data_IF_636108349132
#
_entry.id   IF_636108349132
#
_cell.length_a   1.000
_cell.length_b   1.000
_cell.length_c   1.000
_cell.angle_alpha   90.00
_cell.angle_beta   90.00
_cell.angle_gamma   90.00
#
_symmetry.space_group_name_H-M   'P 1'
#
loop_
_entity.id
_entity.type
_entity.pdbx_description
1 polymer ?
#
# COMPACT_ATOMS: atom_id res chain seq x y z
N UNK A 1 11.54 35.03 -17.15
CA UNK A 1 11.83 34.07 -16.07
C UNK A 1 10.42 33.13 -15.74
N UNK A 2 9.92 34.00 -15.51
CA UNK A 2 8.39 33.12 -14.51
C UNK A 2 7.22 33.01 -15.80
N UNK A 3 7.39 33.51 -16.89
CA UNK A 3 6.35 33.24 -17.74
C UNK A 3 7.05 31.97 -18.82
N UNK A 4 8.08 31.51 -18.89
CA UNK A 4 8.84 30.45 -19.37
C UNK A 4 8.36 29.52 -18.18
N UNK A 5 8.58 29.31 -16.84
CA UNK A 5 8.22 28.36 -15.59
C UNK A 5 6.87 27.90 -16.06
N UNK A 6 6.03 29.01 -16.34
CA UNK A 6 4.49 28.36 -16.26
C UNK A 6 4.28 27.96 -17.56
N UNK A 7 5.28 28.23 -18.93
CA UNK A 7 4.82 27.28 -20.06
C UNK A 7 5.53 26.17 -19.11
N UNK A 8 6.52 25.74 -18.96
CA UNK A 8 7.30 24.40 -19.00
C UNK A 8 6.33 23.22 -17.89
N UNK A 9 5.59 23.89 -16.79
CA UNK A 9 4.90 23.68 -16.01
C UNK A 9 3.79 23.03 -16.76
N UNK A 10 3.38 23.69 -17.47
CA UNK A 10 1.73 23.25 -18.38
C UNK A 10 2.19 22.69 -19.25
N UNK A 11 3.73 22.25 -20.15
CA UNK A 11 3.93 21.37 -20.73
C UNK A 11 3.93 19.96 -20.28
N UNK A 12 4.61 19.84 -18.64
CA UNK A 12 4.71 18.93 -17.87
C UNK A 12 3.32 18.34 -17.77
N UNK A 13 2.06 19.03 -17.18
CA UNK A 13 0.93 19.15 -16.89
C UNK A 13 0.02 18.17 -18.14
N UNK A 14 0.68 18.72 -19.52
CA UNK A 14 -0.14 17.79 -20.68
C UNK A 14 0.79 16.85 -21.25
N UNK A 15 2.30 16.50 -20.66
CA UNK A 15 2.42 14.85 -21.10
C UNK A 15 2.07 13.59 -21.03
N UNK A 16 0.77 13.11 -20.14
CA UNK A 16 0.24 12.09 -20.19
C UNK A 16 -0.58 12.19 -21.52
N UNK A 17 -0.99 13.11 -22.47
CA UNK A 17 -1.66 13.41 -23.93
C UNK A 17 -1.19 12.47 -25.11
N UNK A 18 -0.02 12.27 -24.57
CA UNK A 18 0.92 11.68 -26.40
C UNK A 18 0.78 9.74 -26.20
N UNK A 19 0.75 10.11 -25.20
CA UNK A 19 1.16 8.28 -25.29
C UNK A 19 -0.46 7.58 -25.23
N UNK A 20 -1.81 8.19 -24.92
CA UNK A 20 -2.85 8.09 -25.11
C UNK A 20 -3.59 8.13 -26.43
N UNK A 21 -4.04 7.16 -27.55
CA UNK A 21 -4.28 7.64 -28.19
C UNK A 21 -5.53 8.28 -28.80
N UNK A 22 -5.66 9.60 -29.44
CA UNK A 22 -6.97 10.66 -29.94
C UNK A 22 -8.34 10.65 -29.39
N UNK A 23 -8.59 10.02 -28.60
CA UNK A 23 -9.97 9.68 -27.94
C UNK A 23 -10.83 10.25 -26.22
N UNK A 24 -9.43 10.60 -26.20
CA UNK A 24 -9.64 11.19 -24.21
C UNK A 24 -9.41 12.70 -24.58
N UNK A 25 -11.37 13.42 -24.88
CA UNK A 25 -11.45 14.46 -24.72
C UNK A 25 -11.48 14.57 -22.88
N UNK A 26 -10.71 14.90 -22.32
CA UNK A 26 -10.65 15.31 -20.99
C UNK A 26 -11.80 16.68 -20.71
N UNK A 27 -12.96 16.36 -20.83
CA UNK A 27 -14.32 17.34 -20.88
C UNK A 27 -14.23 17.77 -19.51
N UNK A 28 -13.67 18.87 -18.89
CA UNK A 28 -13.51 19.50 -17.50
C UNK A 28 -15.19 19.15 -16.69
N UNK A 29 -14.63 18.94 -15.81
CA UNK A 29 -15.76 18.30 -14.89
C UNK A 29 -17.29 18.86 -15.29
N UNK A 30 -17.89 18.05 -15.91
CA UNK A 30 -19.21 18.25 -15.86
C UNK A 30 -19.88 17.90 -15.05
N UNK A 31 -19.96 18.81 -13.84
CA UNK A 31 -20.21 18.82 -12.56
C UNK A 31 -21.90 18.54 -13.19
N UNK A 32 -22.38 17.26 -12.82
CA UNK A 32 -23.68 17.12 -12.99
C UNK A 32 -24.64 18.03 -11.87
N UNK A 33 -25.78 18.87 -12.56
CA UNK A 33 -26.09 20.14 -12.56
C UNK A 33 -26.75 19.98 -11.75
N UNK A 34 -26.81 20.45 -9.95
CA UNK A 34 -27.33 19.48 -9.00
C UNK A 34 -28.65 19.73 -9.18
N UNK A 35 -29.23 20.47 -9.68
CA UNK A 35 -31.08 20.04 -10.18
C UNK A 35 -31.45 18.40 -10.09
N UNK A 36 -30.14 17.66 -10.85
CA UNK A 36 -30.73 16.30 -11.31
C UNK A 36 -30.32 15.44 -10.40
N UNK A 37 -29.61 15.61 -9.37
CA UNK A 37 -29.08 14.76 -8.08
C UNK A 37 -30.18 14.60 -6.96
N UNK A 38 -30.58 13.57 -6.81
CA UNK A 38 -30.71 12.99 -5.78
C UNK A 38 -30.48 13.75 -4.37
N UNK A 39 -31.07 14.09 -3.19
CA UNK A 39 -30.50 14.60 -1.68
C UNK A 39 -29.44 13.95 -1.83
N UNK A 40 -29.34 11.80 -1.87
CA UNK A 40 -28.50 11.22 -1.14
C UNK A 40 -27.06 11.53 -2.00
N UNK A 41 -27.70 11.74 -3.36
CA UNK A 41 -26.15 11.64 -4.16
C UNK A 41 -25.08 12.81 -3.64
N UNK A 42 -26.23 14.04 -3.65
CA UNK A 42 -25.93 15.08 -3.59
C UNK A 42 -25.01 15.29 -2.14
N UNK A 43 -25.43 14.58 -1.09
CA UNK A 43 -24.08 14.70 0.01
C UNK A 43 -23.33 13.49 -0.46
N UNK A 44 -23.10 12.31 -0.96
CA UNK A 44 -22.50 12.06 -1.61
C UNK A 44 -21.32 12.31 -1.80
N UNK A 45 -21.53 13.41 -2.92
CA UNK A 45 -20.68 13.94 -3.79
C UNK A 45 -19.93 15.10 -2.89
N UNK A 46 -20.86 16.29 -1.90
CA UNK A 46 -20.60 17.30 -1.26
C UNK A 46 -18.88 16.48 -0.28
N UNK A 47 -19.18 15.09 0.67
CA UNK A 47 -18.83 14.65 1.60
C UNK A 47 -17.25 13.72 0.38
N UNK A 48 -17.27 13.54 -0.60
CA UNK A 48 -16.13 13.35 -1.22
C UNK A 48 -15.34 14.35 -1.88
N UNK A 49 -16.29 15.47 -2.14
CA UNK A 49 -15.43 16.87 -2.35
C UNK A 49 -14.84 17.32 -0.99
N UNK A 50 -15.23 17.31 -0.07
CA UNK A 50 -14.39 17.29 1.27
C UNK A 50 -13.21 16.92 1.20
N UNK A 51 -13.22 15.55 0.94
CA UNK A 51 -11.98 14.49 1.23
C UNK A 51 -11.42 15.11 0.45
N UNK A 52 -11.14 15.36 -1.29
CA UNK A 52 -10.93 15.27 -2.33
C UNK A 52 -9.94 17.37 -1.77
N UNK A 53 -10.65 17.91 -1.09
CA UNK A 53 -9.90 19.12 -0.69
C UNK A 53 -8.92 18.89 0.45
N UNK A 54 -8.99 17.87 1.16
CA UNK A 54 -7.95 17.86 2.08
C UNK A 54 -6.69 16.96 1.35
N UNK A 55 -7.16 15.82 0.79
CA UNK A 55 -6.37 15.58 -0.10
C UNK A 55 -5.39 16.77 -0.60
N UNK A 56 -5.60 17.56 -1.14
CA UNK A 56 -5.05 18.66 -2.14
C UNK A 56 -4.18 19.39 -1.24
N UNK A 57 -4.73 19.61 0.09
CA UNK A 57 -4.22 20.46 1.22
C UNK A 57 -2.84 19.46 1.76
N UNK A 58 -2.81 18.28 2.08
CA UNK A 58 -1.89 17.37 2.84
C UNK A 58 -1.02 16.97 1.93
N UNK A 59 -1.00 16.68 0.30
CA UNK A 59 0.04 16.47 -0.78
C UNK A 59 1.00 18.00 -0.99
N UNK A 60 0.06 19.45 -0.82
CA UNK A 60 1.20 20.35 -0.63
C UNK A 60 2.14 20.72 0.59
N UNK A 61 1.65 20.18 1.44
CA UNK A 61 2.35 20.48 2.64
C UNK A 61 3.15 19.54 2.62
N UNK A 62 3.03 18.12 2.47
CA UNK A 62 3.99 16.54 2.56
C UNK A 62 4.81 17.11 1.10
N UNK A 63 4.74 17.81 0.39
CA UNK A 63 5.26 18.44 -0.90
C UNK A 63 6.19 19.36 -0.50
N UNK A 64 5.81 20.39 0.34
CA UNK A 64 7.16 20.97 1.43
C UNK A 64 7.78 20.68 1.80
N UNK A 65 7.44 20.12 2.31
CA UNK A 65 8.45 19.53 3.81
C UNK A 65 9.18 18.54 3.55
N UNK A 66 9.20 17.68 1.95
CA UNK A 66 9.62 16.73 1.46
C UNK A 66 10.96 17.51 0.86
N UNK A 67 10.28 18.98 -0.07
CA UNK A 67 11.34 19.57 -0.14
C UNK A 67 12.47 21.00 0.66
N UNK A 68 11.85 21.25 2.17
CA UNK A 68 12.41 21.38 3.13
C UNK A 68 13.67 20.42 3.24
N UNK A 69 13.30 19.22 3.53
CA UNK A 69 14.32 18.18 3.66
C UNK A 69 15.38 18.21 2.63
N UNK A 70 14.75 17.63 1.43
CA UNK A 70 15.92 17.63 0.68
C UNK A 70 17.21 19.28 0.50
N UNK A 71 16.39 20.45 1.35
CA UNK A 71 17.06 21.36 1.08
C UNK A 71 18.38 21.13 2.47
N UNK A 72 17.96 21.00 3.42
CA UNK A 72 17.84 21.23 4.68
C UNK A 72 19.04 20.12 4.72
N UNK A 73 19.00 18.78 4.19
CA UNK A 73 20.22 17.57 4.19
C UNK A 73 21.28 18.27 2.79
N UNK A 74 20.84 18.63 1.19
CA UNK A 74 21.91 19.03 0.38
C UNK A 74 22.33 20.49 0.72
N UNK A 75 21.32 21.85 1.05
CA UNK A 75 21.94 23.24 0.92
C UNK A 75 22.68 23.10 3.23
N UNK A 76 22.65 22.23 3.73
CA UNK A 76 23.84 22.18 5.01
C UNK A 76 22.42 23.48 5.77
N UNK A 77 21.76 23.51 5.85
CA UNK A 77 20.52 24.70 6.45
C UNK A 77 20.12 23.76 7.64
N UNK A 78 19.77 23.18 8.72
CA UNK A 78 19.71 22.39 9.53
C UNK A 78 18.59 23.42 10.21
N UNK A 79 18.72 24.46 10.52
CA UNK A 79 17.72 25.19 10.65
C UNK A 79 16.20 25.11 10.53
N UNK A 80 15.74 24.55 8.81
CA UNK A 80 14.70 24.51 8.55
C UNK A 80 14.23 22.62 9.34
N UNK A 81 15.21 22.04 9.97
CA UNK A 81 14.54 20.74 10.08
C UNK A 81 14.38 21.07 11.83
N UNK A 82 15.08 21.65 12.44
CA UNK A 82 14.09 22.29 13.66
C UNK A 82 13.50 23.08 13.82
N UNK A 83 13.28 23.96 13.09
CA UNK A 83 11.99 24.98 12.79
C UNK A 83 10.53 23.61 12.39
N UNK A 84 10.63 22.87 11.45
CA UNK A 84 9.70 21.85 11.06
C UNK A 84 9.42 20.80 12.32
N UNK A 85 10.55 20.61 12.92
CA UNK A 85 10.33 19.89 14.63
C UNK A 85 9.39 20.51 15.86
N UNK A 86 9.82 21.84 15.79
CA UNK A 86 9.52 22.76 16.72
C UNK A 86 7.90 22.88 16.71
N UNK A 87 7.81 23.26 15.47
CA UNK A 87 5.99 23.58 14.30
C UNK A 87 5.16 22.19 14.63
N UNK A 88 5.69 21.24 14.00
CA UNK A 88 4.96 19.91 13.84
C UNK A 88 5.51 19.18 15.04
N UNK A 89 6.10 18.83 15.53
CA UNK A 89 6.44 17.67 16.55
C UNK A 89 6.33 18.17 17.93
N UNK A 90 6.24 19.65 18.15
CA UNK A 90 6.59 19.67 19.60
C UNK A 90 7.01 19.15 20.91
N UNK A 91 6.20 18.14 20.73
CA UNK A 91 6.28 17.09 21.97
C UNK A 91 7.14 15.77 22.36
N UNK A 92 7.97 15.78 20.58
CA UNK A 92 8.62 14.85 20.46
C UNK A 92 10.13 14.66 20.58
N UNK A 93 10.51 13.85 21.85
CA UNK A 93 12.11 13.87 22.12
C UNK A 93 12.95 13.09 21.40
N UNK A 94 13.83 13.64 20.39
CA UNK A 94 14.65 13.14 19.25
C UNK A 94 15.75 13.77 18.08
N UNK A 95 16.66 13.84 17.86
CA UNK A 95 17.10 14.04 16.66
C UNK A 95 15.63 15.47 15.61
N UNK A 96 16.60 16.45 15.28
CA UNK A 96 15.45 17.13 14.45
C UNK A 96 15.11 15.99 12.47
N UNK A 97 16.47 15.32 11.98
CA UNK A 97 16.22 14.86 11.01
C UNK A 97 14.99 13.66 11.28
N UNK A 98 15.62 12.81 12.29
CA UNK A 98 14.14 12.17 12.63
C UNK A 98 12.67 12.61 13.10
N UNK A 99 12.69 13.89 13.51
CA UNK A 99 11.58 14.61 13.50
C UNK A 99 10.80 14.59 12.06
N UNK A 100 11.45 15.51 11.42
CA UNK A 100 11.59 15.15 9.65
C UNK A 100 10.82 14.26 9.07
N UNK A 101 11.57 13.09 8.95
CA UNK A 101 11.09 11.97 8.67
C UNK A 101 10.02 11.07 9.16
N UNK A 102 9.59 11.05 10.37
CA UNK A 102 8.55 10.80 10.83
C UNK A 102 7.24 11.82 10.59
N UNK A 103 7.26 13.16 10.42
CA UNK A 103 6.39 14.28 9.97
C UNK A 103 6.24 13.82 8.80
N UNK A 104 7.04 13.61 7.53
CA UNK A 104 6.71 13.42 6.40
C UNK A 104 6.04 11.96 6.30
N UNK A 105 6.23 11.21 6.83
CA UNK A 105 5.45 9.58 6.94
C UNK A 105 4.32 9.81 7.56
N UNK A 106 4.04 10.06 8.94
CA UNK A 106 2.55 10.29 8.87
C UNK A 106 1.86 11.21 8.27
N UNK A 107 2.58 12.18 7.74
CA UNK A 107 1.69 13.09 6.73
C UNK A 107 1.03 11.92 5.24
N UNK A 108 2.11 11.09 4.73
CA UNK A 108 1.77 9.84 3.54
C UNK A 108 0.81 8.71 4.36
N UNK A 109 0.79 8.44 5.32
CA UNK A 109 0.02 7.69 6.03
C UNK A 109 -1.52 8.26 5.93
N UNK A 110 -1.72 9.56 6.57
CA UNK A 110 -2.88 10.37 6.31
C UNK A 110 -3.66 10.63 5.06
N UNK A 111 -2.77 11.24 4.36
CA UNK A 111 -2.92 10.99 2.96
C UNK A 111 -3.39 9.84 2.38
N UNK A 112 -2.76 8.50 2.47
CA UNK A 112 -3.01 7.62 2.20
C UNK A 112 -4.90 6.85 2.67
N UNK A 113 -5.04 6.68 4.18
CA UNK A 113 -5.92 6.61 4.96
C UNK A 113 -7.20 7.49 4.25
N UNK A 114 -7.04 8.54 3.92
CA UNK A 114 -7.81 9.85 3.14
C UNK A 114 -8.11 9.27 1.92
N UNK A 115 -7.13 8.84 1.31
CA UNK A 115 -7.77 8.12 -0.30
C UNK A 115 -8.61 6.70 -0.03
N UNK A 116 -8.93 6.06 0.78
CA UNK A 116 -9.10 4.84 1.23
C UNK A 116 -10.56 5.31 2.03
N UNK A 117 -10.75 6.33 2.51
CA UNK A 117 -12.01 6.63 2.74
C UNK A 117 -12.90 7.29 1.82
N UNK A 118 -12.14 7.82 0.82
CA UNK A 118 -12.20 8.36 -0.62
C UNK A 118 -13.47 7.56 -1.40
N UNK A 119 -12.87 6.53 -1.31
CA UNK A 119 -12.70 5.19 -2.00
C UNK A 119 -14.58 4.35 -1.41
N UNK A 120 -14.49 4.55 0.14
CA UNK A 120 -15.60 3.60 0.84
C UNK A 120 -16.44 5.04 0.65
N UNK A 121 -16.79 6.31 0.62
CA UNK A 121 -17.71 6.78 0.53
C UNK A 121 -18.17 7.16 -0.67
N UNK A 122 -17.60 6.71 -1.88
CA UNK A 122 -17.85 6.95 -3.36
C UNK A 122 -18.66 4.94 -3.18
N UNK A 123 -18.09 4.01 -2.90
CA UNK A 123 -19.08 2.85 -2.46
C UNK A 123 -20.06 2.70 -1.94
N UNK A 124 -20.30 4.09 -0.91
CA UNK A 124 -21.72 3.72 -0.17
C UNK A 124 -21.41 2.70 1.20
N UNK A 125 -20.08 2.91 1.31
CA UNK A 125 -19.72 1.77 2.58
C UNK A 125 -20.08 2.31 3.83
N UNK A 126 -20.43 0.94 4.88
CA UNK A 126 -20.96 1.27 6.20
C UNK A 126 -19.94 1.40 6.84
N UNK A 127 -18.55 0.67 6.38
CA UNK A 127 -17.40 1.12 7.26
C UNK A 127 -16.65 2.68 7.57
N UNK A 128 -17.03 3.16 6.58
CA UNK A 128 -16.78 4.74 6.46
C UNK A 128 -17.33 5.12 7.80
N UNK A 129 -18.13 5.11 8.49
CA UNK A 129 -18.97 5.59 9.43
C UNK A 129 -18.39 5.19 10.79
N UNK A 130 -17.34 4.25 10.39
CA UNK A 130 -16.20 3.45 11.38
C UNK A 130 -14.70 4.22 11.66
N UNK A 131 -14.47 4.44 10.39
CA UNK A 131 -13.14 4.92 9.58
C UNK A 131 -12.85 5.51 10.37
N UNK A 132 -13.98 7.14 9.43
CA UNK A 132 -13.65 8.39 10.17
C UNK A 132 -13.33 8.23 11.62
N UNK A 133 -14.11 8.23 12.28
CA UNK A 133 -14.32 8.65 14.19
C UNK A 133 -12.31 7.73 14.25
N UNK A 134 -12.02 6.53 13.77
CA UNK A 134 -11.06 6.25 13.74
C UNK A 134 -9.82 6.38 13.24
N UNK A 135 -9.83 7.30 12.28
CA UNK A 135 -8.55 8.09 11.80
C UNK A 135 -8.49 9.51 12.41
N UNK A 136 -9.77 10.16 12.74
CA UNK A 136 -9.59 11.44 14.02
C UNK A 136 -8.96 10.69 15.57
N UNK A 137 -9.02 9.60 15.93
CA UNK A 137 -8.91 9.58 17.35
C UNK A 137 -7.16 8.92 17.19
N UNK A 138 -6.70 8.65 15.76
CA UNK A 138 -5.47 8.01 16.06
C UNK A 138 -4.70 9.27 15.69
N UNK A 139 -5.08 10.49 15.05
CA UNK A 139 -4.74 11.73 14.82
C UNK A 139 -4.78 12.75 15.92
N UNK A 140 -5.50 12.42 16.99
CA UNK A 140 -5.81 13.13 18.24
C UNK A 140 -4.64 12.78 19.01
N UNK A 141 -4.60 10.95 19.22
CA UNK A 141 -3.76 10.25 19.83
C UNK A 141 -2.31 11.14 19.76
N UNK A 142 -1.83 11.18 18.16
CA UNK A 142 -0.33 11.33 17.45
C UNK A 142 -0.08 13.08 18.21
N UNK A 143 -1.71 13.90 18.07
CA UNK A 143 -1.02 15.27 18.54
C UNK A 143 -0.87 15.10 19.86
N UNK A 144 -1.42 14.00 20.60
CA UNK A 144 -1.00 14.33 22.03
C UNK A 144 0.21 13.31 22.56
N UNK A 145 0.24 12.51 21.98
CA UNK A 145 2.01 11.87 22.11
C UNK A 145 2.76 12.35 21.78
N UNK A 146 3.12 12.92 20.07
CA UNK A 146 3.55 13.10 19.23
C UNK A 146 4.05 14.86 19.42
N UNK A 147 2.86 16.08 20.12
CA UNK A 147 2.58 17.17 19.50
C UNK A 147 2.59 17.04 17.58
N UNK A 148 1.87 15.78 17.32
CA UNK A 148 2.11 16.36 15.70
C UNK A 148 0.75 17.38 15.26
N UNK A 149 1.04 18.70 14.97
CA UNK A 149 0.42 19.44 14.58
C UNK A 149 -0.51 19.52 12.96
N UNK A 150 0.03 18.68 12.41
CA UNK A 150 -0.58 18.43 10.93
C UNK A 150 -1.91 17.59 11.35
N UNK A 151 -1.49 16.80 11.95
CA UNK A 151 -2.83 15.52 12.48
C UNK A 151 -4.07 16.43 12.71
N UNK A 152 -4.21 18.08 13.22
CA UNK A 152 -5.76 18.70 13.34
C UNK A 152 -6.41 19.10 12.35
N UNK A 153 -4.92 18.89 11.08
CA UNK A 153 -6.35 19.19 9.55
C UNK A 153 -6.88 17.44 9.39
N UNK A 154 -5.81 16.51 9.35
CA UNK A 154 -7.30 15.40 9.47
C UNK A 154 -7.86 14.91 10.10
N UNK A 155 -7.80 15.18 11.63
CA UNK A 155 -8.64 15.35 12.25
C UNK A 155 -10.22 15.97 11.90
N UNK A 156 -9.78 17.26 11.92
CA UNK A 156 -10.90 18.63 11.44
C UNK A 156 -11.76 17.87 10.09
N UNK A 157 -10.67 17.44 9.24
CA UNK A 157 -11.61 16.84 7.79
C UNK A 157 -12.05 15.04 8.07
N UNK A 158 -11.59 15.04 9.41
CA UNK A 158 -12.06 13.68 9.42
C UNK A 158 -13.37 13.81 10.26
N UNK A 159 -13.71 14.33 10.97
CA UNK A 159 -14.84 14.52 12.06
C UNK A 159 -15.50 15.60 10.96
N UNK A 160 -15.54 16.31 10.12
CA UNK A 160 -16.52 17.27 9.22
C UNK A 160 -16.98 15.91 8.25
N UNK A 161 -15.99 15.09 7.98
CA UNK A 161 -16.68 13.75 6.99
C UNK A 161 -17.56 12.81 7.99
N UNK A 162 -17.42 12.86 8.99
CA UNK A 162 -18.29 12.02 9.89
C UNK A 162 -19.74 13.08 10.39
N UNK A 163 -19.66 13.55 10.33
CA UNK A 163 -20.67 14.95 10.56
C UNK A 163 -21.89 14.37 9.19
N UNK A 164 -21.20 14.76 7.95
CA UNK A 164 -22.05 14.37 7.12
C UNK A 164 -22.23 13.22 7.19
N UNK A 165 -21.88 12.01 7.40
CA UNK A 165 -22.14 10.71 7.14
C UNK A 165 -23.14 10.68 7.89
N UNK A 166 -23.27 10.91 8.95
CA UNK A 166 -24.14 10.22 10.15
C UNK A 166 -25.45 11.37 9.83
N UNK A 167 -25.59 12.69 9.15
CA UNK A 167 -26.62 13.06 8.76
C UNK A 167 -27.64 12.46 7.97
N UNK A 168 -27.16 11.60 6.91
CA UNK A 168 -27.48 10.65 6.37
C UNK A 168 -26.94 9.00 6.80
N UNK A 169 -26.91 8.26 7.75
CA UNK A 169 -26.26 7.05 8.08
C UNK A 169 -27.28 6.12 7.18
N UNK A 170 -28.29 6.45 6.14
CA UNK A 170 -29.38 5.27 5.40
C UNK A 170 -28.28 5.01 4.20
N UNK A 171 -27.28 6.24 3.91
CA UNK A 171 -26.40 5.98 2.62
C UNK A 171 -25.76 5.48 2.68
N UNK A 172 -25.35 4.63 4.08
CA UNK A 172 -23.77 3.98 4.21
C UNK A 172 -24.36 2.58 4.92
N UNK A 173 -25.03 1.68 3.89
CA UNK A 173 -25.17 0.50 3.96
C UNK A 173 -24.58 -0.93 3.76
N UNK A 174 -24.90 -1.87 4.55
CA UNK A 174 -24.27 -3.36 4.75
C UNK A 174 -24.14 -3.03 2.90
N UNK A 175 -22.99 -3.70 2.20
CA UNK A 175 -23.10 -3.62 0.89
C UNK A 175 -23.93 -4.96 0.21
N UNK A 176 -24.90 -5.17 -0.15
CA UNK A 176 -25.94 -6.42 -0.41
C UNK A 176 -25.44 -7.08 -1.70
N UNK A 177 -24.57 -6.34 -2.57
CA UNK A 177 -23.32 -7.38 -3.45
C UNK A 177 -22.31 -8.18 -2.40
N UNK A 178 -21.38 -7.44 -1.46
CA UNK A 178 -20.58 -8.20 -0.92
C UNK A 178 -21.50 -9.28 -0.14
N UNK A 179 -22.45 -9.08 0.55
CA UNK A 179 -23.00 -10.25 1.51
C UNK A 179 -23.87 -11.23 0.26
N UNK A 180 -24.34 -10.75 -0.78
CA UNK A 180 -25.02 -11.79 -1.63
C UNK A 180 -23.60 -12.79 -2.06
N UNK A 181 -22.23 -12.16 -2.72
CA UNK A 181 -20.73 -12.41 -2.70
C UNK A 181 -20.45 -13.85 -1.48
N UNK A 182 -20.48 -13.48 -0.21
CA UNK A 182 -20.04 -14.06 0.90
C UNK A 182 -20.74 -15.40 0.89
N UNK A 183 -22.14 -15.15 1.22
CA UNK A 183 -22.96 -16.19 1.12
C UNK A 183 -22.72 -17.30 0.16
N UNK A 184 -23.02 -16.95 -0.83
CA UNK A 184 -22.19 -17.54 -2.32
C UNK A 184 -21.06 -18.52 -2.00
N UNK A 185 -19.95 -17.78 -1.70
CA UNK A 185 -18.87 -18.83 -1.24
C UNK A 185 -18.48 -19.38 -0.06
N UNK A 186 -19.46 -18.75 0.84
CA UNK A 186 -19.47 -19.60 1.88
C UNK A 186 -20.47 -20.87 1.90
N UNK A 187 -21.10 -20.70 0.88
CA UNK A 187 -22.37 -21.84 0.87
C UNK A 187 -21.82 -23.14 -0.17
N UNK A 188 -21.52 -24.54 0.40
CA UNK A 188 -21.25 -25.94 0.30
C UNK A 188 -19.59 -25.67 0.83
N UNK A 189 -18.95 -27.00 -0.11
CA UNK A 189 -17.63 -27.38 0.28
C UNK A 189 -16.19 -26.74 -0.07
N UNK A 190 -16.69 -26.25 -0.86
CA UNK A 190 -15.20 -25.34 -1.55
C UNK A 190 -14.75 -24.44 -1.12
N UNK A 191 -15.86 -23.65 -0.37
CA UNK A 191 -14.83 -22.76 0.60
C UNK A 191 -13.68 -23.93 1.49
N UNK A 192 -14.48 -25.04 2.49
CA UNK A 192 -13.50 -25.22 3.08
C UNK A 192 -12.28 -26.66 2.43
N UNK A 193 -13.03 -26.71 1.07
CA UNK A 193 -11.74 -27.60 0.64
C UNK A 193 -10.34 -26.35 0.40
N UNK A 194 -10.63 -25.00 -0.05
CA UNK A 194 -9.81 -24.37 -0.86
C UNK A 194 -8.76 -23.69 0.48
N UNK A 195 -9.70 -23.65 2.29
CA UNK A 195 -9.19 -23.07 2.91
C UNK A 195 -8.35 -24.48 3.69
N UNK A 196 -8.69 -25.71 3.28
CA UNK A 196 -8.28 -27.07 4.03
C UNK A 196 -6.64 -26.97 3.01
N UNK A 197 -6.57 -27.39 1.98
CA UNK A 197 -5.76 -27.03 0.86
C UNK A 197 -4.59 -26.32 1.27
N UNK A 198 -5.47 -24.65 1.81
CA UNK A 198 -4.29 -23.78 1.56
C UNK A 198 -3.58 -24.09 2.88
N UNK A 199 -4.08 -24.62 4.16
CA UNK A 199 -3.77 -25.11 5.54
C UNK A 199 -2.66 -26.16 5.35
N UNK A 200 -3.28 -27.05 3.92
CA UNK A 200 -2.18 -28.32 4.37
C UNK A 200 -1.03 -27.59 3.41
N UNK A 201 -0.55 -27.21 2.06
CA UNK A 201 -0.02 -26.77 1.79
C UNK A 201 1.33 -25.90 2.83
N UNK A 202 0.36 -24.85 2.98
CA UNK A 202 1.58 -24.31 4.45
C UNK A 202 1.95 -24.65 5.13
N UNK A 203 1.19 -26.01 5.79
CA UNK A 203 1.93 -26.92 6.97
C UNK A 203 2.88 -27.93 6.39
N UNK A 204 2.67 -28.68 4.97
CA UNK A 204 3.37 -29.65 4.18
C UNK A 204 4.67 -28.87 4.18
N UNK A 205 4.57 -27.66 3.70
CA UNK A 205 6.21 -27.04 3.46
C UNK A 205 6.71 -26.20 4.66
N UNK A 206 6.24 -25.87 5.72
CA UNK A 206 6.84 -25.80 7.25
C UNK A 206 7.59 -26.89 7.43
N UNK A 207 6.84 -28.45 7.11
CA UNK A 207 7.20 -29.59 7.70
C UNK A 207 8.65 -29.94 7.21
N UNK A 208 8.68 -29.63 5.37
CA UNK A 208 9.36 -30.11 4.74
C UNK A 208 10.95 -29.26 5.12
N UNK A 209 10.63 -27.87 5.01
CA UNK A 209 11.61 -27.07 5.75
C UNK A 209 12.63 -27.41 6.85
N UNK A 210 11.65 -27.55 8.04
CA UNK A 210 11.72 -28.11 8.85
C UNK A 210 13.04 -29.44 8.79
N UNK A 211 12.22 -30.83 8.10
CA UNK A 211 12.93 -31.83 8.03
C UNK A 211 14.65 -31.49 6.64
N UNK A 212 13.99 -30.68 6.01
CA UNK A 212 15.56 -30.54 5.39
C UNK A 212 16.82 -29.90 6.10
N UNK A 213 16.38 -28.74 6.67
CA UNK A 213 17.25 -27.72 7.17
C UNK A 213 18.35 -28.84 8.05
N UNK A 214 18.56 -29.73 8.74
CA UNK A 214 19.57 -30.15 9.45
C UNK A 214 20.31 -30.49 8.19
N UNK A 215 19.91 -31.00 6.57
CA UNK A 215 20.61 -31.44 5.59
C UNK A 215 21.81 -30.17 5.25
N UNK A 216 21.00 -29.13 5.52
CA UNK A 216 21.53 -27.81 4.41
C UNK A 216 22.56 -27.19 5.85
N UNK A 217 22.38 -27.24 7.00
CA UNK A 217 23.82 -26.67 7.89
C UNK A 217 24.54 -27.66 8.04
N UNK A 218 24.50 -28.85 7.59
CA UNK A 218 25.58 -29.98 7.87
C UNK A 218 26.85 -29.56 7.56
N UNK A 219 27.21 -28.48 6.54
CA UNK A 219 28.37 -27.66 5.91
C UNK A 219 28.76 -26.82 6.53
N UNK A 220 27.95 -26.48 7.86
CA UNK A 220 28.01 -25.04 7.91
C UNK A 220 28.74 -25.10 9.81
N UNK A 221 28.87 -26.63 10.30
CA UNK A 221 29.21 -26.78 11.56
C UNK A 221 28.03 -26.86 12.31
N UNK A 222 28.31 -27.11 14.03
CA UNK A 222 27.25 -27.23 15.07
C UNK A 222 26.86 -26.01 15.55
N UNK A 223 25.97 -25.42 14.55
CA UNK A 223 25.03 -24.65 14.49
C UNK A 223 23.53 -24.72 16.09
N UNK A 224 24.63 -24.29 17.14
CA UNK A 224 23.26 -24.81 18.11
C UNK A 224 22.25 -23.81 18.26
N UNK A 225 21.91 -23.10 17.69
CA UNK A 225 21.13 -21.84 17.32
C UNK A 225 19.49 -21.94 17.06
N UNK A 226 19.01 -22.58 17.53
CA UNK A 226 17.43 -22.96 17.75
C UNK A 226 16.88 -21.56 17.31
N UNK A 227 17.34 -20.71 17.41
CA UNK A 227 16.67 -19.37 17.15
C UNK A 227 16.94 -19.04 15.65
N UNK A 228 17.73 -19.88 15.16
CA UNK A 228 17.99 -19.38 13.40
C UNK A 228 17.03 -19.89 12.53
N UNK A 229 16.95 -21.81 13.19
CA UNK A 229 15.54 -22.78 12.35
C UNK A 229 14.02 -21.75 12.73
N UNK A 230 14.22 -20.99 13.65
CA UNK A 230 12.75 -20.70 13.61
C UNK A 230 12.44 -19.90 13.32
N UNK A 231 13.83 -18.33 13.05
CA UNK A 231 13.74 -17.31 11.70
C UNK A 231 13.32 -17.81 9.93
N UNK A 232 14.55 -19.15 10.06
CA UNK A 232 14.29 -19.80 8.57
C UNK A 232 12.77 -19.85 8.17
N UNK A 233 12.21 -20.96 9.42
CA UNK A 233 10.43 -21.36 9.57
C UNK A 233 9.97 -20.08 9.00
N UNK A 234 9.91 -19.44 9.84
CA UNK A 234 9.11 -18.06 9.80
C UNK A 234 8.97 -16.99 8.32
N UNK A 235 10.39 -17.20 7.76
CA UNK A 235 10.42 -16.41 6.33
C UNK A 235 9.67 -17.39 5.75
N UNK A 236 10.08 -18.73 5.82
CA UNK A 236 9.91 -19.59 4.21
C UNK A 236 8.01 -19.37 4.72
N UNK A 237 7.15 -19.55 5.45
CA UNK A 237 6.44 -19.44 5.73
C UNK A 237 5.49 -18.42 5.51
N UNK A 238 6.02 -17.17 5.67
CA UNK A 238 5.83 -15.83 4.78
C UNK A 238 5.75 -15.74 3.56
N UNK A 239 7.36 -16.30 3.00
CA UNK A 239 7.33 -16.42 1.55
C UNK A 239 6.70 -16.97 0.88
N UNK A 240 5.79 -18.33 1.36
CA UNK A 240 5.18 -19.24 0.55
C UNK A 240 3.44 -18.57 0.67
N UNK A 241 3.07 -17.84 2.03
CA UNK A 241 2.11 -17.38 2.48
C UNK A 241 1.75 -15.97 0.61
N UNK A 242 2.74 -15.65 0.92
CA UNK A 242 3.04 -14.42 -0.30
C UNK A 242 3.00 -14.91 -1.17
N UNK A 243 3.24 -16.31 -2.10
CA UNK A 243 2.80 -16.61 -3.48
C UNK A 243 1.65 -17.16 -3.23
N UNK A 244 1.20 -17.88 -2.09
CA UNK A 244 -0.51 -18.27 -2.16
C UNK A 244 -1.00 -17.02 -2.47
N UNK A 245 -1.23 -16.20 -1.85
CA UNK A 245 -1.78 -14.47 -2.18
C UNK A 245 -2.15 -14.55 -3.18
N UNK A 246 -0.96 -14.60 -3.94
CA UNK A 246 -0.62 -13.82 -5.44
C UNK A 246 -1.45 -14.47 -6.49
N UNK A 247 -1.31 -15.72 -6.23
CA UNK A 247 -2.11 -16.74 -6.72
C UNK A 247 -3.90 -16.79 -6.54
N UNK A 248 -4.38 -16.67 -5.32
CA UNK A 248 -5.68 -16.98 -4.77
C UNK A 248 -6.72 -15.51 -5.27
N UNK A 249 -5.54 -14.40 -4.47
CA UNK A 249 -6.22 -12.91 -5.11
C UNK A 249 -6.60 -12.65 -6.61
N UNK A 250 -5.77 -12.61 -7.27
CA UNK A 250 -6.24 -12.32 -8.45
C UNK A 250 -7.03 -13.54 -8.83
N UNK A 251 -7.43 -14.74 -8.84
CA UNK A 251 -8.28 -16.04 -8.96
C UNK A 251 -9.58 -15.54 -8.68
N UNK A 252 -9.83 -14.83 -7.92
CA UNK A 252 -11.08 -14.14 -7.76
C UNK A 252 -11.66 -12.90 -7.63
N UNK A 253 -10.75 -11.72 -8.24
CA UNK A 253 -11.19 -10.26 -8.57
C UNK A 253 -10.70 -10.71 -10.07
N UNK A 254 -10.34 -10.89 -10.64
CA UNK A 254 -9.86 -10.63 -12.28
C UNK A 254 -10.58 -10.91 -12.82
N UNK A 255 -11.60 -12.25 -12.57
CA UNK A 255 -12.56 -12.65 -13.39
C UNK A 255 -14.32 -11.80 -12.72
N UNK A 256 -14.26 -10.96 -11.64
CA UNK A 256 -15.14 -10.35 -11.15
C UNK A 256 -16.15 -9.67 -11.78
N UNK A 257 -16.10 -9.00 -13.21
CA UNK A 257 -16.55 -7.95 -13.49
C UNK A 257 -16.94 -8.94 -15.08
N UNK A 258 -15.71 -9.12 -15.40
CA UNK A 258 -15.88 -10.05 -16.81
C UNK A 258 -16.48 -11.00 -16.36
N UNK A 259 -16.44 -12.09 -15.68
CA UNK A 259 -17.68 -13.15 -15.46
C UNK A 259 -19.27 -12.54 -15.34
N UNK A 260 -19.44 -11.66 -15.47
CA UNK A 260 -20.76 -10.94 -15.26
C UNK A 260 -20.87 -10.78 -16.74
N UNK A 261 -20.32 -10.21 -17.69
CA UNK A 261 -20.16 -9.52 -18.76
C UNK A 261 -20.51 -10.80 -19.35
N UNK A 262 -19.45 -11.84 -19.37
CA UNK A 262 -19.91 -13.52 -20.09
C UNK A 262 -21.23 -14.14 -19.94
N UNK A 263 -21.38 -13.93 -18.57
CA UNK A 263 -22.72 -14.37 -18.31
C UNK A 263 -24.03 -13.50 -18.55
N UNK A 264 -23.60 -12.39 -19.46
CA UNK A 264 -25.32 -11.57 -19.68
C UNK A 264 -26.33 -10.97 -18.92
N UNK A 265 -25.59 -10.88 -17.43
CA UNK A 265 -26.13 -10.67 -16.39
C UNK A 265 -25.43 -9.17 -16.11
N UNK A 266 -24.74 -8.77 -16.49
CA UNK A 266 -24.36 -7.37 -16.89
C UNK A 266 -25.30 -5.88 -17.31
N UNK A 267 -26.08 -6.73 -18.25
CA UNK A 267 -26.65 -5.48 -18.60
C UNK A 267 -28.05 -5.36 -17.85
N UNK A 268 -28.92 -6.86 -17.37
CA UNK A 268 -30.00 -6.91 -16.11
C UNK A 268 -29.34 -5.66 -14.78
N UNK A 269 -28.22 -5.99 -14.58
CA UNK A 269 -27.55 -5.08 -13.39
C UNK A 269 -27.52 -3.45 -13.83
N UNK A 270 -27.21 -3.29 -15.10
CA UNK A 270 -27.32 -2.10 -15.16
C UNK A 270 -28.52 -1.48 -15.10
N UNK A 271 -30.38 -2.22 -15.27
CA UNK A 271 -31.09 -2.04 -15.44
C UNK A 271 -32.01 -1.97 -13.55
N UNK A 272 -30.92 -1.99 -12.70
CA UNK A 272 -30.89 -2.10 -11.10
C UNK A 272 -30.56 -0.68 -11.03
N UNK A 273 -31.12 -0.17 -9.75
CA UNK A 273 -30.76 0.54 -8.89
C UNK A 273 -29.51 1.10 -8.14
N UNK A 274 -28.83 0.24 -8.53
CA UNK A 274 -26.97 -0.17 -7.82
C UNK A 274 -26.24 1.00 -7.92
N UNK A 275 -25.78 1.68 -7.15
CA UNK A 275 -24.55 2.20 -7.59
C UNK A 275 -23.01 1.66 -8.16
N UNK A 276 -22.40 1.85 -9.20
CA UNK A 276 -21.64 1.09 -9.89
C UNK A 276 -20.18 1.02 -9.03
N UNK A 277 -19.82 2.37 -7.97
CA UNK A 277 -18.70 2.12 -7.30
C UNK A 277 -19.38 1.22 -5.67
N UNK A 278 -20.53 1.31 -5.58
CA UNK A 278 -21.14 0.28 -4.55
C UNK A 278 -20.74 -1.19 -5.01
N UNK A 279 -21.15 -1.62 -6.18
CA UNK A 279 -21.14 -2.92 -7.23
C UNK A 279 -19.62 -3.07 -6.74
N UNK A 280 -18.68 -2.06 -7.52
CA UNK A 280 -16.70 -2.28 -7.65
C UNK A 280 -16.36 -2.70 -6.30
N UNK A 281 -16.65 -1.67 -5.00
CA UNK A 281 -16.01 -2.24 -3.77
C UNK A 281 -16.66 -3.41 -2.72
N UNK A 282 -17.85 -3.35 -3.48
CA UNK A 282 -18.53 -5.19 -2.72
C UNK A 282 -18.09 -6.32 -3.29
N UNK A 283 -18.05 -6.05 -4.47
CA UNK A 283 -16.76 -7.61 -5.25
C UNK A 283 -15.26 -7.70 -4.79
N UNK A 284 -15.08 -6.44 -3.95
CA UNK A 284 -13.54 -6.35 -3.56
C UNK A 284 -13.71 -6.87 -2.48
N UNK A 285 -14.80 -6.02 -1.29
CA UNK A 285 -14.82 -6.63 0.20
C UNK A 285 -15.22 -8.24 0.46
N UNK A 286 -15.68 -8.51 -0.88
CA UNK A 286 -16.35 -10.32 -0.24
C UNK A 286 -14.92 -10.78 -1.00
N UNK A 287 -14.30 -10.57 -2.11
CA UNK A 287 -13.01 -11.46 -2.25
C UNK A 287 -11.88 -11.44 -1.08
N UNK A 288 -12.00 -10.08 -0.47
CA UNK A 288 -10.77 -9.92 0.16
C UNK A 288 -11.38 -10.19 1.53
N UNK A 289 -12.41 -10.41 2.16
CA UNK A 289 -12.76 -10.71 3.23
C UNK A 289 -12.62 -12.23 3.31
N UNK A 290 -12.49 -13.19 2.46
CA UNK A 290 -12.12 -14.17 2.15
C UNK A 290 -10.67 -14.87 1.91
N UNK A 291 -9.82 -13.83 1.96
CA UNK A 291 -8.68 -13.77 2.12
C UNK A 291 -7.80 -13.53 3.41
N UNK A 292 -8.38 -12.99 4.01
CA UNK A 292 -8.28 -12.27 5.20
C UNK A 292 -8.44 -13.38 6.19
N UNK A 293 -10.02 -13.92 5.98
CA UNK A 293 -9.88 -15.33 6.75
C UNK A 293 -8.62 -16.75 6.31
N UNK A 294 -8.64 -16.31 5.19
CA UNK A 294 -7.03 -16.79 5.20
C UNK A 294 -5.69 -16.87 5.63
N UNK A 295 -5.17 -15.48 5.59
CA UNK A 295 -4.41 -14.91 6.92
C UNK A 295 -4.49 -15.29 7.73
N UNK A 296 -5.87 -14.96 8.49
CA UNK A 296 -6.07 -15.31 9.82
C UNK A 296 -5.81 -16.62 10.28
N UNK A 297 -6.38 -17.71 9.45
CA UNK A 297 -6.11 -18.75 9.74
C UNK A 297 -4.61 -19.15 9.52
N UNK A 298 -4.03 -19.04 9.08
CA UNK A 298 -2.25 -18.90 8.75
C UNK A 298 -1.29 -18.69 10.17
N UNK A 299 -2.31 -17.35 10.92
CA UNK A 299 -1.62 -17.00 11.90
C UNK A 299 -0.77 -18.39 13.36
N UNK A 300 -1.47 -19.51 12.78
CA UNK A 300 -1.25 -20.11 14.50
C UNK A 300 0.06 -21.24 13.58
N UNK A 301 0.02 -21.48 11.98
CA UNK A 301 1.31 -21.84 11.57
C UNK A 301 2.46 -20.74 11.88
N UNK A 302 2.13 -19.74 11.45
CA UNK A 302 3.42 -18.58 11.62
C UNK A 302 3.72 -18.63 13.03
N UNK A 303 3.08 -18.94 14.25
CA UNK A 303 3.49 -19.19 15.35
C UNK A 303 4.35 -20.54 16.28
N UNK A 304 4.20 -21.51 15.02
CA UNK A 304 4.64 -22.29 15.51
C UNK A 304 6.40 -21.74 14.89
N UNK A 305 6.77 -20.49 14.96
CA UNK A 305 8.18 -20.49 13.99
C UNK A 305 8.50 -20.06 16.10
N UNK A 306 7.49 -19.35 16.70
CA UNK A 306 7.60 -18.91 17.93
C UNK A 306 8.45 -19.89 19.05
N UNK A 307 8.13 -21.12 18.70
CA UNK A 307 8.79 -21.99 19.93
C UNK A 307 9.89 -22.46 19.71
N UNK A 308 10.59 -22.30 18.61
CA UNK A 308 12.09 -22.17 18.42
C UNK A 308 12.68 -21.16 18.39
N UNK A 309 12.30 -20.56 19.13
CA UNK A 309 12.75 -18.82 19.23
C UNK A 309 13.14 -17.41 17.63
N UNK A 310 13.93 -16.45 18.23
CA UNK A 310 14.51 -16.24 17.13
C UNK A 310 13.50 -14.90 16.22
N UNK A 311 12.47 -15.23 16.56
CA UNK A 311 11.46 -13.98 16.30
C UNK A 311 10.30 -13.62 16.82
N UNK A 312 10.22 -12.06 16.90
CA UNK A 312 9.50 -11.55 17.83
C UNK A 312 8.05 -11.08 17.36
N UNK A 313 6.87 -10.45 18.06
CA UNK A 313 5.65 -9.99 17.91
C UNK A 313 5.67 -9.24 16.97
N UNK A 314 6.76 -8.56 17.00
CA UNK A 314 6.46 -7.21 16.09
C UNK A 314 6.36 -8.16 14.19
N UNK A 315 7.36 -8.98 14.31
CA UNK A 315 7.70 -9.52 12.79
C UNK A 315 6.46 -9.86 12.25
N UNK A 316 5.72 -10.69 12.99
CA UNK A 316 4.11 -11.16 13.13
C UNK A 316 3.34 -10.10 12.46
N UNK A 317 3.19 -8.92 13.26
CA UNK A 317 2.79 -8.23 13.20
C UNK A 317 2.52 -7.29 11.61
N UNK A 318 4.18 -6.78 11.39
CA UNK A 318 4.56 -6.69 10.26
C UNK A 318 4.17 -7.27 8.81
N UNK A 319 4.58 -8.87 9.30
CA UNK A 319 4.64 -9.32 8.27
C UNK A 319 3.01 -9.73 7.74
N UNK A 320 2.03 -9.78 8.70
CA UNK A 320 0.45 -9.74 8.36
C UNK A 320 0.03 -8.21 8.04
N UNK A 321 0.50 -7.31 8.02
CA UNK A 321 0.70 -6.16 7.50
C UNK A 321 1.07 -6.09 6.34
N UNK A 322 1.89 -6.65 5.91
CA UNK A 322 2.34 -6.35 4.60
C UNK A 322 1.65 -7.50 3.60
N UNK A 323 1.13 -8.61 3.65
CA UNK A 323 0.42 -9.42 3.56
C UNK A 323 -0.97 -9.07 2.95
N UNK A 324 -1.96 -8.14 3.82
CA UNK A 324 -3.45 -8.03 4.00
C UNK A 324 -3.15 -6.50 2.62
N UNK A 325 -1.68 -5.50 2.94
CA UNK A 325 -1.83 -4.82 1.85
C UNK A 325 -1.23 -5.09 0.57
N UNK A 326 -0.47 -6.07 0.39
CA UNK A 326 -0.44 -7.40 -1.05
C UNK A 326 -1.64 -7.62 -1.16
N UNK A 327 -2.64 -7.96 -0.52
CA UNK A 327 -3.85 -8.77 -0.95
C UNK A 327 -4.75 -7.57 -1.20
N UNK A 328 -5.02 -6.54 -0.30
CA UNK A 328 -5.88 -5.17 -1.13
C UNK A 328 -5.52 -4.89 -2.65
N UNK A 329 -4.15 -4.69 -2.83
CA UNK A 329 -3.39 -4.24 -4.02
C UNK A 329 -3.63 -5.13 -5.31
N UNK A 330 -3.37 -6.83 -5.01
CA UNK A 330 -3.79 -7.49 -5.85
C UNK A 330 -5.20 -7.91 -6.46
N UNK A 331 -6.24 -7.20 -5.17
CA UNK A 331 -7.82 -7.22 -5.61
C UNK A 331 -8.03 -6.27 -6.31
N UNK A 332 -7.78 -4.76 -6.22
CA UNK A 332 -7.78 -3.34 -6.63
C UNK A 332 -7.28 -3.78 -8.36
N UNK A 333 -5.94 -4.65 -8.51
CA UNK A 333 -5.63 -4.71 -9.33
C UNK A 333 -6.63 -5.33 -10.57
N UNK A 334 -6.52 -6.56 -10.15
CA UNK A 334 -7.78 -7.23 -10.98
C UNK A 334 -8.94 -7.19 -11.16
N UNK A 335 -9.71 -6.85 -10.21
CA UNK A 335 -10.83 -5.51 -10.27
C UNK A 335 -10.62 -4.61 -11.52
N UNK A 336 -9.38 -3.44 -11.73
CA UNK A 336 -9.34 -2.99 -12.32
C UNK A 336 -8.91 -3.37 -13.77
N UNK A 337 -7.95 -4.83 -14.08
CA UNK A 337 -8.08 -5.40 -14.98
C UNK A 337 -9.50 -6.17 -15.76
N UNK A 338 -10.45 -6.19 -14.63
CA UNK A 338 -11.77 -7.25 -14.98
C UNK A 338 -12.44 -5.53 -15.44
N UNK A 339 -12.54 -4.37 -15.34
CA UNK A 339 -13.03 -3.81 -15.56
C UNK A 339 -12.50 -3.36 -17.46
N UNK A 340 -11.35 -3.32 -17.61
CA UNK A 340 -10.91 -3.52 -18.88
C UNK A 340 -10.77 -3.90 -20.11
N UNK A 341 -11.03 -4.84 -19.20
CA UNK A 341 -10.91 -6.43 -20.42
C UNK A 341 -12.19 -6.83 -20.66
N UNK A 342 -12.94 -7.62 -21.83
CA UNK A 342 -14.21 -8.20 -22.37
C UNK A 342 -14.11 -9.25 -21.82
N UNK A 343 -13.21 -10.06 -21.75
CA UNK A 343 -13.22 -11.52 -21.64
C UNK A 343 -12.28 -12.10 -20.15
N UNK A 344 -12.93 -12.74 -19.28
CA UNK A 344 -12.62 -13.19 -18.26
C UNK A 344 -10.78 -13.71 -18.42
N UNK A 345 -10.37 -14.98 -19.45
CA UNK A 345 -9.45 -15.10 -19.51
C UNK A 345 -8.39 -14.53 -19.57
N UNK A 346 -8.86 -13.35 -20.54
CA UNK A 346 -7.95 -12.49 -21.17
C UNK A 346 -7.55 -11.60 -19.57
N UNK A 347 -8.51 -11.17 -18.75
CA UNK A 347 -8.45 -10.51 -17.56
C UNK A 347 -7.46 -11.13 -16.26
N UNK A 348 -7.65 -12.72 -16.36
CA UNK A 348 -6.86 -13.61 -15.18
C UNK A 348 -5.40 -13.33 -16.11
N UNK A 349 -5.46 -13.72 -17.08
CA UNK A 349 -3.64 -13.91 -17.39
C UNK A 349 -3.46 -12.55 -17.70
N UNK A 350 -3.69 -11.40 -17.59
CA UNK A 350 -3.04 -10.02 -17.45
C UNK A 350 -2.47 -9.86 -15.83
N UNK A 351 -3.81 -10.30 -15.03
CA UNK A 351 -3.34 -10.36 -13.28
C UNK A 351 -2.62 -10.63 -13.16
N UNK A 352 -1.92 -11.96 -13.45
CA UNK A 352 -1.20 -12.49 -13.19
C UNK A 352 0.27 -12.40 -13.52
N UNK A 353 0.25 -12.37 -15.34
CA UNK A 353 1.45 -11.55 -15.70
C UNK A 353 1.65 -9.76 -14.94
N UNK A 354 1.18 -8.95 -14.62
CA UNK A 354 1.58 -8.29 -14.02
C UNK A 354 1.78 -8.56 -12.53
N UNK A 355 1.13 -9.17 -11.68
CA UNK A 355 1.18 -9.77 -10.42
C UNK A 355 2.89 -10.48 -10.13
N UNK A 356 3.30 -10.97 -11.11
CA UNK A 356 4.41 -12.05 -11.41
C UNK A 356 5.13 -10.88 -11.79
N UNK A 357 5.52 -10.02 -12.54
CA UNK A 357 6.40 -8.76 -13.24
C UNK A 357 6.43 -7.91 -11.74
N UNK A 358 5.73 -7.44 -10.92
CA UNK A 358 5.80 -6.92 -9.98
C UNK A 358 6.38 -7.35 -8.62
N UNK A 359 6.37 -9.03 -8.71
CA UNK A 359 6.41 -9.62 -7.29
C UNK A 359 7.81 -10.26 -7.73
N UNK A 360 7.98 -10.78 -8.57
CA UNK A 360 9.35 -11.57 -8.65
C UNK A 360 10.39 -11.39 -9.70
N UNK A 361 9.79 -10.13 -11.04
CA UNK A 361 11.09 -10.09 -11.82
C UNK A 361 11.34 -8.80 -11.90
N UNK A 362 10.42 -7.80 -11.30
CA UNK A 362 10.46 -6.39 -11.13
C UNK A 362 12.22 -6.31 -10.19
N UNK A 363 11.94 -6.97 -9.02
CA UNK A 363 12.54 -6.92 -7.86
C UNK A 363 13.65 -7.41 -8.11
N UNK A 364 13.75 -9.05 -9.13
CA UNK A 364 14.97 -9.72 -9.22
C UNK A 364 16.20 -8.53 -10.39
N UNK A 365 15.66 -8.21 -11.04
CA UNK A 365 16.24 -7.19 -12.48
C UNK A 365 16.38 -6.39 -11.62
N UNK A 366 15.91 -5.49 -10.35
CA UNK A 366 16.21 -4.29 -9.86
C UNK A 366 17.77 -5.10 -9.00
N UNK A 367 17.64 -6.17 -8.17
CA UNK A 367 18.96 -6.93 -7.28
C UNK A 367 19.76 -6.81 -8.30
N UNK A 368 19.56 -7.37 -9.36
CA UNK A 368 20.92 -7.59 -10.59
C UNK A 368 21.13 -6.62 -11.00
N UNK A 369 20.29 -5.29 -11.69
CA UNK A 369 21.13 -4.16 -11.99
C UNK A 369 21.92 -3.49 -10.78
N UNK A 370 21.48 -3.34 -9.53
CA UNK A 370 21.88 -3.07 -8.46
C UNK A 370 23.34 -4.15 -8.11
N UNK A 371 23.21 -4.98 -7.78
CA UNK A 371 24.48 -5.17 -7.94
C UNK A 371 25.86 -5.62 -9.01
N UNK A 372 24.77 -5.48 -10.16
CA UNK A 372 26.15 -5.46 -11.22
C UNK A 372 26.59 -3.83 -11.51
N UNK A 373 25.81 -2.86 -11.14
CA UNK A 373 26.42 -1.66 -10.62
C UNK A 373 27.19 -1.60 -9.55
N UNK A 374 26.88 -1.84 -8.32
CA UNK A 374 28.32 -2.20 -7.15
C UNK A 374 29.36 -3.09 -7.61
N UNK A 375 29.35 -3.91 -8.49
CA UNK A 375 30.25 -4.72 -9.05
C UNK A 375 31.42 -3.75 -10.23
N UNK A 376 30.72 -2.81 -11.15
CA UNK A 376 31.40 -2.52 -12.20
C UNK A 376 31.80 -0.89 -11.32
N UNK A 377 31.47 -0.56 -10.29
CA UNK A 377 31.93 0.44 -9.49
C UNK A 377 32.96 0.38 -8.85
N UNK A 378 33.15 -0.98 -8.15
CA UNK A 378 34.10 -1.68 -7.42
C UNK A 378 35.26 -2.49 -7.85
N UNK A 379 34.74 -3.02 -8.84
CA UNK A 379 35.57 -3.31 -10.27
C UNK A 379 36.88 -1.91 -11.08
N UNK A 380 35.52 -0.94 -11.21
CA UNK A 380 37.01 0.01 -11.65
C UNK A 380 37.34 0.41 -10.34
N UNK A 381 36.69 0.40 -9.02
CA UNK A 381 37.63 1.38 -8.01
C UNK A 381 39.00 0.41 -7.35
N UNK A 382 38.76 -1.07 -7.74
CA UNK A 382 39.93 -1.89 -7.47
C UNK A 382 41.12 -1.59 -8.07
N UNK A 383 41.23 -0.65 -9.15
CA UNK A 383 42.19 -0.05 -9.84
C UNK A 383 42.20 1.53 -9.22
N UNK A 384 41.55 1.96 -8.39
CA UNK A 384 41.62 3.46 -8.05
C UNK A 384 41.23 3.45 -6.54
N UNK A 385 42.21 3.54 -5.63
CA UNK A 385 41.57 3.27 -4.58
C UNK A 385 40.69 4.48 -3.78
N UNK A 386 39.63 3.68 -2.99
CA UNK A 386 38.82 4.84 -2.18
C UNK A 386 37.79 5.80 -3.02
N UNK A 387 37.11 5.63 -3.70
CA UNK A 387 36.07 6.32 -4.13
C UNK A 387 35.28 6.53 -3.03
N UNK A 388 35.74 7.32 -1.95
CA UNK A 388 34.84 8.06 -0.74
C UNK A 388 34.03 8.63 -1.59
N UNK A 389 32.50 8.38 -1.79
CA UNK A 389 31.35 8.74 -2.01
C UNK A 389 30.99 10.34 -1.68
N UNK A 390 31.00 11.33 -1.88
CA UNK A 390 30.46 12.54 -1.00
C UNK A 390 29.20 11.80 -0.50
N UNK A 391 29.22 12.03 1.19
CA UNK A 391 28.35 11.98 1.54
C UNK A 391 26.77 12.40 1.56
N UNK A 392 26.14 12.82 -0.01
CA UNK A 392 24.96 13.37 -0.04
C UNK A 392 24.78 12.22 -1.24
N UNK A 393 25.49 11.93 -2.32
CA UNK A 393 25.49 10.92 -2.76
C UNK A 393 25.07 9.31 -2.44
N UNK A 394 26.06 9.15 -1.43
CA UNK A 394 25.81 8.11 -0.61
C UNK A 394 24.58 7.79 -0.06
N UNK A 395 23.61 8.95 0.84
CA UNK A 395 22.39 9.70 1.24
C UNK A 395 21.68 8.92 0.26
N UNK A 396 21.69 9.75 -0.93
CA UNK A 396 20.83 9.38 -2.13
C UNK A 396 20.98 8.04 -1.95
N UNK A 397 21.73 7.17 -2.37
CA UNK A 397 22.10 5.66 -2.69
C UNK A 397 21.06 4.92 -1.72
N UNK A 398 21.02 5.38 -0.45
CA UNK A 398 20.72 4.57 0.75
C UNK A 398 19.37 5.02 0.62
N UNK A 399 18.39 5.77 0.57
CA UNK A 399 17.22 6.09 0.06
C UNK A 399 16.63 5.74 -1.30
N UNK A 400 17.18 5.38 -2.22
CA UNK A 400 17.06 4.86 -3.60
C UNK A 400 16.79 3.22 -3.12
N UNK A 401 17.70 2.58 -2.59
CA UNK A 401 17.62 1.38 -2.52
C UNK A 401 16.82 0.73 -1.36
N UNK A 402 16.41 1.67 -0.20
CA UNK A 402 15.18 2.01 0.56
C UNK A 402 13.66 1.98 0.01
N UNK A 403 13.71 2.66 -1.28
CA UNK A 403 12.56 3.16 -1.84
C UNK A 403 12.14 1.81 -2.94
N UNK A 404 13.76 1.31 -3.57
CA UNK A 404 13.49 0.09 -4.66
C UNK A 404 12.57 -1.42 -3.84
N UNK A 405 13.67 -1.39 -2.14
CA UNK A 405 13.19 -2.47 -1.44
C UNK A 405 11.40 -2.07 -1.28
N UNK A 406 11.10 -1.27 -0.76
CA UNK A 406 9.81 -0.56 -0.69
C UNK A 406 8.60 -1.21 -1.78
N UNK A 407 9.35 -1.13 -2.87
CA UNK A 407 8.55 -1.52 -4.46
C UNK A 407 7.81 -2.88 -4.21
N UNK A 408 8.65 -3.64 -3.39
CA UNK A 408 8.26 -5.29 -3.49
C UNK A 408 7.86 -5.56 -2.33
N UNK A 409 6.61 -6.47 -1.92
CA UNK A 409 6.22 -7.28 -0.55
C UNK A 409 7.52 -8.11 -0.09
N UNK A 410 7.80 -8.94 -0.57
CA UNK A 410 9.13 -10.13 -0.33
C UNK A 410 10.61 -8.88 0.41
N UNK A 411 10.77 -7.87 -0.47
CA UNK A 411 11.86 -7.13 -0.27
C UNK A 411 11.52 -6.33 0.70
N UNK A 412 10.65 -5.60 1.03
CA UNK A 412 9.84 -4.97 2.10
C UNK A 412 10.08 -5.72 2.96
N UNK A 413 9.62 -6.77 3.22
CA UNK A 413 9.84 -8.28 4.35
C UNK A 413 10.98 -8.40 4.63
N UNK A 414 11.83 -8.75 3.75
CA UNK A 414 13.01 -8.78 4.32
C UNK A 414 14.26 -7.95 4.32
N UNK A 415 14.11 -6.38 3.81
CA UNK A 415 14.46 -5.17 4.32
C UNK A 415 14.26 -4.76 5.87
N UNK A 416 12.63 -4.96 6.23
CA UNK A 416 12.43 -4.60 7.42
C UNK A 416 12.81 -5.65 8.36
N UNK A 417 12.64 -6.52 8.35
CA UNK A 417 13.36 -7.72 9.53
C UNK A 417 14.63 -7.71 9.62
N UNK A 418 15.33 -7.12 8.72
CA UNK A 418 16.79 -7.14 9.35
C UNK A 418 17.08 -5.56 9.79
N UNK A 419 16.19 -4.69 9.61
CA UNK A 419 16.30 -3.39 10.39
C UNK A 419 15.58 -3.72 12.07
N UNK A 420 14.39 -4.66 12.01
CA UNK A 420 13.74 -5.09 13.38
C UNK A 420 14.85 -5.67 14.45
N UNK A 421 15.43 -6.37 13.57
CA UNK A 421 17.03 -7.27 14.24
C UNK A 421 18.24 -7.05 14.59
N UNK A 422 18.43 -5.47 13.55
CA UNK A 422 19.91 -5.03 13.79
C UNK A 422 19.12 -3.68 14.64
N UNK A 423 18.07 -3.40 14.70
CA UNK A 423 18.45 -1.56 15.21
C UNK A 423 16.70 -1.93 16.16
N UNK A 424 16.61 -2.74 16.41
CA UNK A 424 15.11 -2.78 17.68
C UNK A 424 14.26 -1.77 17.35
N UNK A 425 14.11 -1.37 16.37
CA UNK A 425 13.10 -0.08 15.66
C UNK A 425 12.02 -0.70 14.57
N UNK A 426 11.24 -0.49 15.08
CA UNK A 426 9.98 -0.93 14.08
C UNK A 426 9.56 -0.07 12.73
N UNK A 427 9.97 1.75 12.75
CA UNK A 427 9.11 2.72 12.16
C UNK A 427 10.23 3.24 11.36
N UNK A 428 11.79 3.84 12.52
CA UNK A 428 12.78 4.18 11.81
C UNK A 428 13.75 4.17 12.79
N UNK A 429 14.62 3.86 11.65
CA UNK A 429 16.40 3.97 12.51
C UNK A 429 16.92 5.06 11.87
N UNK A 430 18.38 5.01 12.49
CA UNK A 430 19.53 5.66 11.77
C UNK A 430 20.54 5.05 11.05
N UNK A 431 20.86 5.20 10.14
CA UNK A 431 22.24 4.58 9.15
C UNK A 431 23.30 5.35 9.34
N UNK A 432 24.59 4.92 9.51
CA UNK A 432 25.99 5.73 9.59
C UNK A 432 26.31 5.56 8.32
N UNK A 433 26.70 6.65 7.75
CA UNK A 433 27.17 6.91 6.37
C UNK A 433 28.65 6.55 6.32
N UNK A 434 29.11 5.68 5.64
CA UNK A 434 30.51 5.16 5.37
C UNK A 434 31.43 6.75 5.30
N UNK A 435 31.05 7.36 4.50
CA UNK A 435 31.99 8.70 4.13
C UNK A 435 32.15 9.36 5.25
N UNK A 436 31.26 9.86 6.06
CA UNK A 436 31.55 10.44 6.91
C UNK A 436 31.42 10.52 8.50
N UNK A 437 30.62 9.40 8.61
CA UNK A 437 30.20 8.72 10.15
C UNK A 437 28.92 9.84 10.57
N UNK A 438 28.25 10.50 9.98
CA UNK A 438 27.20 11.44 9.78
C UNK A 438 25.83 10.53 9.96
N UNK A 439 24.71 10.32 10.93
CA UNK A 439 23.67 9.54 10.95
C UNK A 439 22.26 10.16 10.17
N UNK A 440 21.80 9.49 9.24
CA UNK A 440 20.98 9.42 8.60
C UNK A 440 19.52 9.14 8.89
N UNK A 441 18.45 9.47 8.99
CA UNK A 441 17.43 8.61 9.68
C UNK A 441 16.52 7.77 8.29
N UNK A 442 16.43 6.35 8.16
CA UNK A 442 15.70 5.71 7.38
C UNK A 442 14.33 5.53 8.01
N UNK A 443 13.20 5.49 6.77
CA UNK A 443 12.19 4.90 7.29
C UNK A 443 12.09 3.48 6.88
N UNK A 444 11.35 2.33 7.53
CA UNK A 444 11.34 1.01 7.60
C UNK A 444 10.60 0.83 6.05
N UNK A 445 10.64 -0.05 5.22
CA UNK A 445 10.54 -0.31 4.24
C UNK A 445 8.87 -0.80 4.18
N UNK A 446 8.27 -1.48 5.17
CA UNK A 446 7.30 -1.95 5.43
C UNK A 446 6.34 -0.98 5.51
N UNK A 447 6.79 0.31 6.04
CA UNK A 447 5.46 1.65 6.04
C UNK A 447 5.27 2.16 4.80
N UNK A 448 6.46 2.14 4.08
CA UNK A 448 6.52 2.95 2.27
C UNK A 448 5.90 1.81 1.75
N UNK A 449 6.29 0.69 1.82
CA UNK A 449 5.07 -0.62 0.71
C UNK A 449 3.92 -0.12 1.48
N UNK A 450 3.39 -0.11 2.96
CA UNK A 450 2.37 0.13 3.02
C UNK A 450 1.39 0.75 2.47
N UNK A 451 1.89 2.43 2.09
CA UNK A 451 1.56 3.89 1.55
C UNK A 451 1.44 3.70 0.45
N UNK A 452 2.35 3.26 -0.75
CA UNK A 452 2.97 3.63 -1.93
C UNK A 452 1.50 2.48 -2.55
N UNK A 453 1.28 1.12 -1.84
CA UNK A 453 0.36 0.06 -2.18
C UNK A 453 -1.02 0.24 -1.97
N UNK A 454 -1.22 1.06 -0.87
CA UNK A 454 -2.52 1.57 -0.61
C UNK A 454 -2.97 2.76 -1.74
N UNK A 455 -2.14 3.66 -1.59
CA UNK A 455 -2.40 4.88 -2.83
C UNK A 455 -3.10 3.97 -3.96
N UNK A 456 -1.79 3.37 -4.69
CA UNK A 456 -1.88 2.67 -5.83
C UNK A 456 -3.26 1.80 -5.92
N UNK A 457 -3.81 1.43 -4.98
CA UNK A 457 -5.25 0.31 -4.89
C UNK A 457 -5.94 1.80 -4.82
N UNK A 458 -6.06 2.08 -4.13
CA UNK A 458 -7.21 3.26 -4.05
C UNK A 458 -7.28 4.25 -5.21
N UNK A 459 -6.05 4.52 -6.19
CA UNK A 459 -6.20 4.77 -7.42
C UNK A 459 -6.73 4.13 -8.61
N UNK A 460 -6.42 2.64 -8.48
CA UNK A 460 -6.66 1.87 -9.29
C UNK A 460 -8.45 1.65 -9.24
N UNK A 461 -8.79 1.43 -8.21
CA UNK A 461 -10.43 1.73 -7.54
C UNK A 461 -11.12 2.87 -8.49
N UNK A 462 -10.93 3.89 -8.09
CA UNK A 462 -11.16 4.78 -8.53
C UNK A 462 -11.23 5.17 -10.50
N UNK A 463 -9.85 4.55 -10.71
CA UNK A 463 -10.02 4.41 -12.01
C UNK A 463 -11.30 3.02 -12.72
N UNK A 464 -11.24 1.98 -12.09
CA UNK A 464 -12.09 1.00 -12.38
C UNK A 464 -13.85 1.70 -12.36
N UNK A 465 -13.92 2.49 -11.11
CA UNK A 465 -15.00 3.50 -10.98
C UNK A 465 -15.40 3.69 -12.37
N UNK A 466 -14.57 4.80 -12.81
CA UNK A 466 -14.46 5.96 -13.69
C UNK A 466 -15.17 5.15 -14.72
N UNK A 467 -14.05 4.12 -15.13
CA UNK A 467 -14.56 3.23 -16.38
C UNK A 467 -15.94 2.77 -16.38
N UNK A 468 -16.21 2.18 -15.57
CA UNK A 468 -17.29 1.99 -15.73
C UNK A 468 -18.56 2.63 -15.97
N UNK A 469 -18.56 4.02 -15.27
CA UNK A 469 -19.19 5.18 -15.61
C UNK A 469 -19.39 5.66 -17.14
N UNK A 470 -18.50 5.55 -17.56
CA UNK A 470 -18.25 5.90 -19.04
C UNK A 470 -18.92 4.96 -19.78
N UNK A 471 -19.37 3.49 -19.20
CA UNK A 471 -19.73 2.61 -20.42
C UNK A 471 -21.39 2.51 -20.01
N UNK A 472 -21.91 3.21 -19.07
CA UNK A 472 -22.96 3.75 -19.24
C UNK A 472 -23.87 4.62 -19.91
N UNK A 473 -22.99 5.71 -20.18
CA UNK A 473 -22.99 6.83 -21.01
C UNK A 473 -23.18 6.70 -22.87
N UNK A 474 -22.09 5.50 -23.48
CA UNK A 474 -22.06 4.76 -24.49
C UNK A 474 -23.32 3.90 -23.87
#
# INVERSE_FOLDING_TARGET
MAQQLKNIVLQVIRLPRRILGSSVELEPLEAIPADVLTPREALIEQTARIIRRALWVHWFITLGLLLAGAMAGIAGQPQLMELAHQLFLGAFVGPDDVALALIITLMLIDMAALLILLVGVRGQEFWVIGAAPILAVLNLGALVLLGFTPGLLTFAFSIWVLVFALRDWRAFRLNPVMMKELRGRMRGARAFVVMGVYLGLMSLFTVLVYAAYPNITRYSGPVLATGELGRVLFNTVIGIEMVLIMFIVPAFTSGAITGERERKTYDLLRTTLLPEPSFIVGKLESALSYVLLLLLAAIPIQSIAFLFGGVGESELIIASIILGVTAFVLGALGLFLSSTTERTLTANVRAYLVALFVTFVLPALLVYFIGVYQDALTGFAGITASTSYSPVVETLLIYLGLFIASVNPISAWVFSQMMLVDHQSALITTVTLASNGTQVPVVAPWVLYGIIYTILAAVLLIWAMRRMRRMRLD
#
